data_IF_956757172908
#
_entry.id   IF_956757172908
#
_cell.length_a   1.000
_cell.length_b   1.000
_cell.length_c   1.000
_cell.angle_alpha   90.00
_cell.angle_beta   90.00
_cell.angle_gamma   90.00
#
_symmetry.space_group_name_H-M   'P 1'
#
loop_
_entity.id
_entity.type
_entity.pdbx_description
1 polymer ?
#
# COMPACT_ATOMS: atom_id res chain seq x y z
N UNK A 1 -10.78 23.71 -19.03
CA UNK A 1 -11.42 23.46 -17.74
C UNK A 1 -11.12 21.76 -18.15
N UNK A 2 -11.09 20.99 -18.79
CA UNK A 2 -10.64 19.50 -19.12
C UNK A 2 -9.67 19.30 -18.02
N UNK A 3 -8.22 20.00 -17.80
CA UNK A 3 -6.87 19.44 -16.97
C UNK A 3 -7.55 20.09 -15.29
N UNK A 4 -8.29 20.95 -15.12
CA UNK A 4 -8.70 21.10 -13.80
C UNK A 4 -10.12 19.90 -13.19
N UNK A 5 -10.75 19.23 -14.03
CA UNK A 5 -11.26 18.33 -14.24
C UNK A 5 -10.46 16.78 -13.46
N UNK A 6 -9.45 16.77 -14.45
CA UNK A 6 -8.71 15.45 -14.65
C UNK A 6 -7.78 15.50 -13.03
N UNK A 7 -7.12 16.65 -12.55
CA UNK A 7 -6.64 17.26 -11.05
C UNK A 7 -7.69 16.54 -10.04
N UNK A 8 -8.44 17.13 -10.17
CA UNK A 8 -9.60 16.99 -9.14
C UNK A 8 -9.97 15.56 -9.04
N UNK A 9 -10.14 14.90 -9.76
CA UNK A 9 -10.79 13.63 -9.97
C UNK A 9 -9.81 12.59 -9.57
N UNK A 10 -8.36 13.21 -9.61
CA UNK A 10 -7.30 12.23 -9.23
C UNK A 10 -6.95 12.35 -7.87
N UNK A 11 -7.14 14.23 -7.27
CA UNK A 11 -7.24 14.22 -5.70
C UNK A 11 -8.57 13.38 -5.21
N UNK A 12 -10.02 13.31 -5.57
CA UNK A 12 -10.75 12.45 -4.88
C UNK A 12 -10.13 11.20 -4.71
N UNK A 13 -9.56 10.78 -5.78
CA UNK A 13 -9.28 9.49 -6.10
C UNK A 13 -8.28 8.57 -4.97
N UNK A 14 -7.38 9.71 -5.01
CA UNK A 14 -6.35 9.26 -3.79
C UNK A 14 -6.98 9.45 -2.48
N UNK A 15 -7.83 10.57 -1.97
CA UNK A 15 -8.50 10.42 -0.64
C UNK A 15 -9.40 9.05 -0.53
N UNK A 16 -10.17 9.17 -1.88
CA UNK A 16 -11.01 7.86 -1.13
C UNK A 16 -10.41 6.52 -1.32
N UNK A 17 -8.55 6.35 -1.39
CA UNK A 17 -8.28 4.79 -1.14
C UNK A 17 -7.47 5.20 0.17
N UNK A 18 -7.33 6.15 0.54
CA UNK A 18 -6.37 6.52 1.64
C UNK A 18 -6.70 5.52 2.63
N UNK A 19 -8.54 5.82 2.90
CA UNK A 19 -8.89 5.44 4.27
C UNK A 19 -9.33 3.56 4.43
N UNK A 20 -9.60 3.36 2.77
CA UNK A 20 -9.29 1.82 3.01
C UNK A 20 -8.19 1.59 3.03
N UNK A 21 -7.36 1.99 2.90
CA UNK A 21 -5.81 1.46 2.51
C UNK A 21 -5.50 1.62 4.88
N UNK A 22 -5.77 2.91 5.09
CA UNK A 22 -5.32 2.98 6.48
C UNK A 22 -6.27 1.25 7.45
N UNK A 23 -7.82 1.26 6.98
CA UNK A 23 -8.68 0.18 7.44
C UNK A 23 -7.66 -1.02 6.87
N UNK A 24 -6.79 -1.53 5.80
CA UNK A 24 -6.36 -2.49 5.43
C UNK A 24 -5.08 -2.60 6.56
N UNK A 25 -4.63 -1.45 7.02
CA UNK A 25 -3.27 -1.73 7.78
C UNK A 25 -3.65 -2.19 8.89
N UNK A 26 -4.68 -1.37 9.44
CA UNK A 26 -4.83 -1.77 10.65
C UNK A 26 -5.85 -3.24 11.20
N UNK A 27 -6.48 -3.49 10.34
CA UNK A 27 -6.86 -4.58 10.34
C UNK A 27 -5.74 -6.04 9.65
N UNK A 28 -4.80 -5.55 9.29
CA UNK A 28 -3.87 -7.11 8.68
C UNK A 28 -3.15 -6.87 9.88
N UNK A 29 -2.40 -5.52 10.73
CA UNK A 29 -2.15 -5.95 11.88
C UNK A 29 -2.74 -6.76 13.28
N UNK A 30 -3.86 -6.00 13.52
CA UNK A 30 -4.79 -6.75 14.02
C UNK A 30 -5.11 -8.29 14.28
N UNK A 31 -5.33 -8.17 13.03
CA UNK A 31 -5.18 -9.90 12.86
C UNK A 31 -3.72 -11.08 12.85
N UNK A 32 -2.96 -9.78 12.48
CA UNK A 32 -1.56 -10.82 12.48
C UNK A 32 -1.12 -10.95 13.90
N UNK A 33 -1.70 -9.92 14.58
CA UNK A 33 -1.44 -10.36 16.90
C UNK A 33 -2.61 -11.64 16.96
N UNK A 34 -3.34 -11.70 16.45
CA UNK A 34 -4.49 -12.93 16.78
C UNK A 34 -3.93 -14.10 16.20
N UNK A 35 -3.59 -13.98 15.04
CA UNK A 35 -3.07 -15.27 14.27
C UNK A 35 -2.16 -16.03 14.38
N UNK A 36 -0.83 -15.21 14.82
CA UNK A 36 0.14 -15.33 15.49
C UNK A 36 1.02 -16.01 13.85
N UNK A 37 2.05 -17.02 13.78
CA UNK A 37 2.77 -17.64 13.16
C UNK A 37 3.45 -17.46 12.05
N UNK A 38 2.93 -18.07 10.86
CA UNK A 38 3.16 -18.20 9.15
C UNK A 38 2.23 -17.41 8.78
N UNK A 39 0.95 -17.14 9.19
CA UNK A 39 -0.78 -16.13 8.71
C UNK A 39 -0.56 -14.79 9.38
N UNK A 40 0.20 -14.38 10.33
CA UNK A 40 0.15 -13.09 10.80
C UNK A 40 1.60 -12.74 10.02
N UNK A 41 2.71 -13.61 10.02
CA UNK A 41 3.63 -12.87 9.15
C UNK A 41 3.24 -12.43 7.79
N UNK A 42 2.57 -12.73 6.99
CA UNK A 42 1.70 -12.54 5.92
C UNK A 42 1.13 -11.57 5.80
N UNK A 43 0.47 -11.56 6.84
CA UNK A 43 -0.33 -10.48 6.84
C UNK A 43 0.61 -8.78 7.46
N UNK A 44 1.35 -9.27 8.13
CA UNK A 44 2.55 -8.16 8.74
C UNK A 44 3.32 -7.87 7.32
N UNK A 45 3.85 -8.25 6.74
CA UNK A 45 4.19 -8.14 4.86
C UNK A 45 2.71 -7.02 4.38
N UNK A 46 1.74 -7.77 4.65
CA UNK A 46 0.81 -7.05 3.78
C UNK A 46 0.72 -5.26 4.19
N UNK A 47 0.60 -5.64 5.77
CA UNK A 47 0.63 -4.13 6.15
C UNK A 47 1.94 -3.20 6.20
N UNK A 48 2.94 -3.52 5.66
CA UNK A 48 4.13 -3.05 5.43
C UNK A 48 4.23 -2.40 4.43
N UNK A 49 3.57 -3.26 3.04
CA UNK A 49 3.54 -3.14 1.67
C UNK A 49 2.71 -1.83 1.26
N UNK A 50 1.47 -2.09 1.97
CA UNK A 50 0.66 -0.83 2.26
C UNK A 50 1.06 0.37 2.60
N UNK A 51 1.67 0.38 3.59
CA UNK A 51 2.21 1.38 4.50
C UNK A 51 3.31 2.10 3.72
N UNK A 52 4.06 1.43 3.39
CA UNK A 52 5.30 2.07 2.15
C UNK A 52 4.54 2.69 1.32
N UNK A 53 3.28 2.40 0.23
CA UNK A 53 2.62 2.54 -0.73
C UNK A 53 1.52 4.06 -0.28
N UNK A 54 1.28 3.69 1.24
CA UNK A 54 0.83 5.22 1.69
C UNK A 54 1.45 6.73 1.83
N UNK A 55 3.05 6.22 2.38
CA UNK A 55 3.53 7.10 2.73
C UNK A 55 4.07 7.45 1.07
N UNK A 56 4.30 6.71 0.20
CA UNK A 56 4.05 7.46 -1.74
C UNK A 56 3.15 8.52 -1.81
N UNK A 57 1.84 7.64 -1.52
CA UNK A 57 0.91 8.63 -1.67
C UNK A 57 0.96 10.49 -0.91
N UNK A 58 1.05 9.87 0.21
CA UNK A 58 1.31 11.03 0.78
C UNK A 58 2.66 12.13 0.69
N UNK A 59 3.81 11.44 0.36
CA UNK A 59 4.64 12.56 -0.63
C UNK A 59 4.41 12.75 -2.00
N UNK A 60 3.76 12.22 -2.44
CA UNK A 60 2.70 12.67 -3.79
C UNK A 60 2.56 14.12 -3.30
N UNK A 61 1.28 13.61 -2.38
CA UNK A 61 -0.20 14.85 -2.22
C UNK A 61 0.97 16.11 -1.80
N UNK A 62 2.10 16.21 -1.10
CA UNK A 62 3.13 17.30 -0.07
C UNK A 62 3.59 17.74 -1.30
N UNK A 63 4.13 17.15 -2.60
CA UNK A 63 4.69 17.76 -3.61
C UNK A 63 3.67 18.55 -4.76
N UNK A 64 2.81 17.95 -4.61
CA UNK A 64 1.67 18.53 -5.79
C UNK A 64 0.98 20.03 -5.28
N UNK A 65 1.01 20.17 -3.66
CA UNK A 65 1.02 21.29 -2.64
C UNK A 65 1.65 22.87 -3.10
N UNK A 66 2.88 22.58 -3.45
CA UNK A 66 3.89 23.38 -4.12
C UNK A 66 5.47 23.21 -3.00
N UNK A 67 5.32 22.03 -2.29
CA UNK A 67 6.77 21.83 -1.39
C UNK A 67 7.58 21.06 -2.47
N UNK A 68 8.13 21.58 -4.19
CA UNK A 68 8.55 20.95 -4.99
C UNK A 68 10.08 21.38 -4.70
N UNK A 69 10.21 21.90 -3.98
CA UNK A 69 11.60 22.43 -3.58
C UNK A 69 12.34 22.25 -2.33
N UNK A 70 11.93 20.76 -1.56
CA UNK A 70 12.72 20.32 -0.69
C UNK A 70 13.31 19.48 -1.11
N UNK A 71 13.48 18.83 -2.22
CA UNK A 71 13.76 17.81 -2.84
C UNK A 71 14.44 17.70 -3.94
N UNK A 72 15.39 17.36 -4.71
CA UNK A 72 15.87 17.63 -5.70
C UNK A 72 14.91 16.47 -6.60
N UNK A 73 14.93 16.45 -7.79
CA UNK A 73 13.57 16.22 -8.92
C UNK A 73 14.57 14.54 -8.73
N UNK A 74 15.93 14.33 -8.99
CA UNK A 74 16.66 13.02 -9.58
C UNK A 74 16.03 12.49 -7.68
N UNK A 75 16.17 13.02 -6.46
CA UNK A 75 15.61 12.32 -5.42
C UNK A 75 14.04 11.62 -4.95
N UNK A 76 13.14 12.60 -5.30
CA UNK A 76 12.07 12.88 -5.41
C UNK A 76 12.02 11.11 -6.58
N UNK A 77 12.40 11.13 -8.15
CA UNK A 77 12.24 10.06 -8.73
C UNK A 77 12.49 8.49 -8.06
N UNK A 78 13.40 8.36 -7.29
CA UNK A 78 13.91 7.14 -6.80
C UNK A 78 13.60 6.78 -5.74
N UNK A 79 12.92 7.66 -5.09
CA UNK A 79 12.11 7.56 -3.57
C UNK A 79 10.89 7.14 -4.27
N UNK A 80 10.26 7.78 -5.36
CA UNK A 80 9.19 6.85 -5.72
C UNK A 80 9.26 5.27 -6.26
N UNK A 81 10.40 5.39 -6.94
CA UNK A 81 10.64 3.96 -7.91
C UNK A 81 10.88 2.57 -6.70
N UNK A 82 12.08 3.20 -5.53
CA UNK A 82 12.55 2.73 -4.13
C UNK A 82 10.93 2.25 -3.46
N UNK A 83 10.35 3.14 -2.96
CA UNK A 83 9.22 2.56 -2.60
C UNK A 83 8.07 2.10 -3.36
N UNK A 84 7.52 2.53 -4.70
CA UNK A 84 6.85 1.31 -5.68
C UNK A 84 7.01 0.04 -5.26
N UNK A 85 8.67 -0.45 -5.79
CA UNK A 85 9.16 -1.77 -6.00
C UNK A 85 8.68 -2.20 -4.86
N UNK A 86 9.26 -1.46 -3.50
CA UNK A 86 9.87 -2.60 -2.31
C UNK A 86 8.39 -2.48 -1.72
N UNK A 87 7.60 -1.78 -1.85
CA UNK A 87 5.68 -1.68 -1.62
C UNK A 87 4.99 -2.83 -2.40
N UNK A 88 5.41 -3.11 -3.22
CA UNK A 88 4.91 -3.87 -4.51
C UNK A 88 5.41 -5.37 -3.96
N UNK A 89 6.94 -5.92 -3.75
CA UNK A 89 7.40 -6.81 -3.05
C UNK A 89 6.59 -7.56 -2.06
N UNK A 90 6.32 -6.26 -1.02
CA UNK A 90 5.57 -6.80 -0.01
C UNK A 90 4.81 -6.96 0.18
N UNK A 91 3.98 -6.37 -0.87
CA UNK A 91 2.37 -6.74 -0.68
C UNK A 91 2.18 -7.90 -1.02
N UNK A 92 2.92 -8.61 -2.84
CA UNK A 92 3.05 -9.50 -3.28
C UNK A 92 3.60 -10.63 -2.48
N UNK A 93 4.86 -10.44 -1.44
CA UNK A 93 5.19 -11.96 -0.64
C UNK A 93 3.98 -11.84 0.34
N UNK A 94 3.56 -10.72 0.66
CA UNK A 94 2.20 -11.37 2.03
C UNK A 94 1.04 -12.29 1.40
N UNK A 95 0.49 -11.24 0.37
CA UNK A 95 -0.85 -12.59 -0.43
C UNK A 95 -0.55 -13.56 -0.97
N UNK A 96 0.98 -14.06 -1.83
CA UNK A 96 1.10 -15.43 -1.94
C UNK A 96 1.50 -16.60 -0.33
N UNK A 97 2.15 -15.61 0.25
CA UNK A 97 1.97 -16.64 1.79
C UNK A 97 0.73 -16.72 2.31
N UNK A 98 -0.21 -16.15 2.48
CA UNK A 98 -1.53 -16.18 2.47
C UNK A 98 -2.07 -17.17 1.30
N UNK A 99 -1.87 -16.84 0.41
CA UNK A 99 -2.72 -17.75 -0.55
C UNK A 99 -2.23 -19.20 -0.18
N UNK A 100 -0.73 -19.49 0.03
CA UNK A 100 -0.42 -21.12 0.49
C UNK A 100 -0.87 -21.57 1.77
N UNK A 101 -1.24 -20.20 2.63
CA UNK A 101 -1.58 -20.91 3.54
C UNK A 101 -3.21 -21.63 3.83
N UNK A 102 -3.85 -20.58 3.27
CA UNK A 102 -5.12 -20.79 2.53
C UNK A 102 -5.53 -22.25 1.83
N UNK A 103 -4.92 -22.24 1.21
CA UNK A 103 -4.69 -23.64 0.06
C UNK A 103 -4.28 -25.09 1.32
N UNK A 104 -3.34 -24.62 2.02
CA UNK A 104 -3.10 -26.01 3.06
C UNK A 104 -4.42 -25.74 3.62
N UNK A 105 -5.12 -24.91 4.20
CA UNK A 105 -6.06 -25.39 4.94
C UNK A 105 -7.30 -25.74 4.16
N UNK A 106 -7.38 -25.72 2.78
CA UNK A 106 -8.69 -25.79 2.28
C UNK A 106 -9.46 -25.21 2.33
N UNK A 107 -9.75 -23.95 2.73
CA UNK A 107 -10.15 -22.48 2.88
C UNK A 107 -11.05 -22.28 1.51
N UNK A 108 -9.97 -22.20 0.58
CA UNK A 108 -10.57 -22.51 -0.96
C UNK A 108 -11.17 -23.94 -1.52
N UNK A 109 -12.06 -24.10 -1.30
CA UNK A 109 -12.68 -25.41 -1.98
C UNK A 109 -12.56 -24.77 -3.85
N UNK A 110 -12.23 -25.20 -4.44
CA UNK A 110 -12.39 -25.08 -5.87
C UNK A 110 -13.75 -26.07 -5.96
N UNK A 111 -14.80 -25.13 -6.42
CA UNK A 111 -15.97 -26.03 -6.70
C UNK A 111 -15.68 -25.54 -8.52
#
# INVERSE_FOLDING_TARGET
>A
MLINLYSLIFKISYLAVVLPTILVIVTALLSAKAMGGTLGIGLKKIAVGSIIHTILIMTYILLEKGNRGLLSENAVRFFFIFCGISGAIFLTAGYIQIYKIARKLKLFTVV
#
